data_IF_372498823984
#
_entry.id   IF_372498823984
#
_cell.length_a   1.000
_cell.length_b   1.000
_cell.length_c   1.000
_cell.angle_alpha   90.00
_cell.angle_beta   90.00
_cell.angle_gamma   90.00
#
_symmetry.space_group_name_H-M   'P 1'
#
loop_
_entity.id
_entity.type
_entity.pdbx_description
1 polymer ?
#
# COMPACT_ATOMS: atom_id res chain seq x y z
N UNK A 1 -7.18 11.77 10.60
CA UNK A 1 -6.59 11.07 12.18
C UNK A 1 -7.26 10.29 12.36
N UNK A 2 -6.97 8.90 12.85
CA UNK A 2 -7.41 7.91 13.10
C UNK A 2 -7.62 7.81 15.01
N UNK A 3 -8.85 7.41 15.73
CA UNK A 3 -8.90 7.33 16.67
C UNK A 3 -7.68 6.03 17.32
N UNK A 4 -7.75 4.91 16.41
CA UNK A 4 -7.40 3.85 16.89
C UNK A 4 -5.72 4.28 16.90
N UNK A 5 -5.73 4.55 15.54
CA UNK A 5 -4.22 4.95 15.80
C UNK A 5 -3.72 5.97 17.09
N UNK A 6 -4.35 7.00 17.19
CA UNK A 6 -3.68 7.58 18.18
C UNK A 6 -4.13 6.96 19.96
N UNK A 7 -5.18 6.22 19.58
CA UNK A 7 -4.87 5.45 21.39
C UNK A 7 -3.74 4.49 21.25
N UNK A 8 -3.43 3.80 20.63
CA UNK A 8 -1.67 2.99 20.06
C UNK A 8 -0.74 3.82 20.42
N UNK A 9 -0.83 4.82 20.04
CA UNK A 9 0.22 5.89 19.92
C UNK A 9 0.86 6.19 21.37
N UNK A 10 -0.63 6.92 22.42
CA UNK A 10 -0.86 7.37 23.60
C UNK A 10 -0.49 6.07 24.10
N UNK A 11 -0.89 4.51 24.30
CA UNK A 11 -0.36 3.79 24.84
C UNK A 11 1.73 3.40 24.80
N UNK A 12 1.73 3.74 23.63
CA UNK A 12 3.30 3.60 22.84
C UNK A 12 4.25 4.72 24.05
N UNK A 13 3.81 5.80 23.74
CA UNK A 13 4.29 6.86 24.81
C UNK A 13 4.37 6.41 26.18
N UNK A 14 3.36 5.91 26.60
CA UNK A 14 2.81 5.63 28.47
C UNK A 14 3.95 4.88 28.54
N UNK A 15 4.21 3.81 27.52
CA UNK A 15 4.80 2.31 27.65
C UNK A 15 6.41 2.76 27.48
N UNK A 16 6.87 3.88 26.85
CA UNK A 16 7.83 4.29 26.86
C UNK A 16 8.51 4.65 28.00
N UNK A 17 7.41 5.94 28.74
CA UNK A 17 7.92 6.53 30.02
C UNK A 17 8.00 5.45 31.12
N UNK A 18 7.34 4.62 31.09
CA UNK A 18 7.22 3.53 32.39
C UNK A 18 8.38 2.78 32.08
N UNK A 19 9.46 2.47 30.86
CA UNK A 19 10.59 1.35 30.36
C UNK A 19 11.60 1.77 30.85
N UNK A 20 11.60 3.55 30.60
CA UNK A 20 12.57 4.29 30.62
C UNK A 20 12.89 4.62 32.16
N UNK A 21 12.06 4.57 32.99
CA UNK A 21 11.41 5.13 34.63
C UNK A 21 11.61 4.26 35.55
N UNK A 22 11.63 2.54 34.66
CA UNK A 22 11.30 1.65 35.71
C UNK A 22 12.95 1.06 35.58
N UNK A 23 13.91 0.95 34.52
CA UNK A 23 15.30 1.08 33.90
C UNK A 23 16.29 1.55 34.49
N UNK A 24 15.98 2.96 35.60
CA UNK A 24 16.62 4.03 35.27
C UNK A 24 17.49 4.60 34.35
N UNK A 25 16.96 4.55 33.34
CA UNK A 25 18.00 4.51 32.10
C UNK A 25 17.84 6.16 32.25
N UNK A 26 18.51 6.94 32.18
CA UNK A 26 18.68 8.12 32.02
C UNK A 26 20.06 9.30 30.85
N UNK A 27 20.34 8.06 30.06
CA UNK A 27 21.34 8.38 29.53
C UNK A 27 20.66 8.31 28.00
N UNK A 28 21.03 9.30 26.97
CA UNK A 28 20.36 9.82 25.58
C UNK A 28 20.66 8.29 24.67
N UNK A 29 21.65 7.74 25.04
CA UNK A 29 21.60 6.43 23.85
C UNK A 29 20.61 5.37 24.43
N UNK A 30 20.41 4.80 25.62
CA UNK A 30 19.29 4.46 26.13
C UNK A 30 17.61 4.71 25.71
N UNK A 31 17.32 5.78 25.78
CA UNK A 31 17.13 6.64 25.36
C UNK A 31 16.04 6.27 23.77
N UNK A 32 17.09 6.63 22.93
CA UNK A 32 17.02 6.30 21.67
C UNK A 32 16.66 4.68 21.34
N UNK A 33 17.59 3.92 21.85
CA UNK A 33 17.57 2.42 21.53
C UNK A 33 16.26 1.98 22.40
N UNK A 34 15.64 2.47 23.26
CA UNK A 34 14.27 1.97 23.84
C UNK A 34 13.10 2.34 23.01
N UNK A 35 12.99 3.69 22.12
CA UNK A 35 11.83 4.44 21.94
C UNK A 35 12.27 3.53 19.80
N UNK A 36 12.96 3.27 19.58
CA UNK A 36 13.88 2.51 18.23
C UNK A 36 12.99 1.04 18.38
N UNK A 37 13.50 0.82 19.06
CA UNK A 37 13.14 -0.88 19.85
C UNK A 37 11.62 -1.30 20.03
N UNK A 38 10.81 -0.16 20.87
CA UNK A 38 9.31 -0.08 21.27
C UNK A 38 8.79 0.23 20.08
N UNK A 39 8.74 1.36 19.15
CA UNK A 39 8.70 1.29 17.89
C UNK A 39 8.28 -0.06 17.37
N UNK A 40 9.43 -0.95 16.72
CA UNK A 40 9.45 -1.78 16.30
C UNK A 40 8.52 -2.90 16.84
N UNK A 41 8.63 -3.07 18.12
CA UNK A 41 7.51 -4.31 18.92
C UNK A 41 6.25 -4.25 18.38
N UNK A 42 5.79 -2.42 18.33
CA UNK A 42 4.62 -2.15 18.42
C UNK A 42 3.59 -2.12 17.43
N UNK A 43 4.35 -1.38 16.42
CA UNK A 43 3.83 -0.66 14.94
C UNK A 43 3.63 -1.26 13.81
N UNK A 44 4.26 -2.71 13.60
CA UNK A 44 3.73 -3.69 12.64
C UNK A 44 2.58 -3.86 12.86
N UNK A 45 1.84 -3.49 12.50
CA UNK A 45 0.35 -3.53 12.76
C UNK A 45 -0.47 -5.07 11.31
N UNK A 46 -0.80 -6.03 12.33
CA UNK A 46 -1.19 -6.81 11.43
C UNK A 46 -2.62 -6.27 10.30
N UNK A 47 -2.80 -7.07 9.32
CA UNK A 47 -3.61 -6.45 8.26
C UNK A 47 -4.92 -6.23 8.44
N UNK A 48 -5.96 -6.38 9.81
CA UNK A 48 -6.72 -6.50 9.60
C UNK A 48 -7.09 -5.31 10.80
N UNK A 49 -6.09 -4.37 11.46
CA UNK A 49 -6.20 -3.53 12.23
C UNK A 49 -5.83 -2.87 11.39
N UNK A 50 -5.12 -2.82 10.53
CA UNK A 50 -4.38 -1.82 9.52
C UNK A 50 -5.17 -1.15 8.89
N UNK A 51 -6.49 -2.14 8.58
CA UNK A 51 -7.47 -1.77 7.12
C UNK A 51 -8.23 -1.04 8.05
N UNK A 52 -8.89 -1.35 9.25
CA UNK A 52 -9.62 -0.46 9.86
C UNK A 52 -8.65 1.00 10.28
N UNK A 53 -7.81 1.13 10.45
CA UNK A 53 -6.82 2.28 10.76
C UNK A 53 -7.13 3.30 9.51
N UNK A 54 -6.70 2.96 8.57
CA UNK A 54 -6.72 3.48 6.96
C UNK A 54 -7.98 3.96 6.82
N UNK A 55 -9.14 2.95 6.85
CA UNK A 55 -10.98 2.72 6.94
C UNK A 55 -11.04 4.19 7.76
N UNK A 56 -10.18 4.71 8.96
CA UNK A 56 -10.41 6.09 9.51
C UNK A 56 -9.60 7.41 9.46
N UNK A 57 -8.96 7.26 8.46
CA UNK A 57 -7.57 7.43 8.08
C UNK A 57 -7.00 7.61 6.55
N UNK A 58 -7.59 7.76 5.80
CA UNK A 58 -7.22 7.59 4.59
C UNK A 58 -5.78 8.35 3.97
N UNK A 59 -5.43 9.23 4.29
CA UNK A 59 -3.93 10.19 4.02
C UNK A 59 -2.74 8.92 4.32
N UNK A 60 -2.96 7.81 5.23
CA UNK A 60 -2.17 7.06 5.00
C UNK A 60 -1.79 6.10 4.11
N UNK A 61 -2.41 6.41 3.05
CA UNK A 61 -2.17 5.34 1.63
C UNK A 61 -1.30 6.72 0.79
N UNK A 62 -1.34 7.70 1.25
CA UNK A 62 0.20 8.84 0.81
C UNK A 62 1.69 8.13 1.10
N UNK A 63 1.83 7.23 1.92
CA UNK A 63 2.80 6.27 2.31
C UNK A 63 4.16 6.00 1.60
N UNK A 64 5.08 6.20 1.29
CA UNK A 64 6.28 5.72 0.66
C UNK A 64 7.22 5.27 1.20
N UNK A 65 7.96 3.90 0.52
CA UNK A 65 8.80 3.39 1.06
C UNK A 65 10.24 4.29 1.88
N UNK A 66 10.42 5.40 0.57
CA UNK A 66 11.91 6.19 0.75
C UNK A 66 12.76 5.52 1.13
N UNK A 67 13.50 5.45 2.06
CA UNK A 67 14.52 4.72 2.97
C UNK A 67 14.29 4.29 4.20
N UNK A 68 13.18 3.66 4.66
CA UNK A 68 12.67 3.89 6.35
C UNK A 68 12.75 2.41 5.84
N UNK A 69 12.93 1.77 5.39
CA UNK A 69 12.78 -0.18 5.34
C UNK A 69 14.23 -0.23 5.46
N UNK A 70 14.55 -0.80 6.35
CA UNK A 70 15.88 -1.55 6.90
C UNK A 70 16.17 -3.02 6.48
N UNK A 71 14.61 -3.85 6.61
CA UNK A 71 14.92 -5.02 6.62
C UNK A 71 15.58 -5.18 5.31
N UNK A 72 16.04 -6.42 5.01
CA UNK A 72 16.65 -7.19 4.01
C UNK A 72 15.59 -7.70 2.80
N UNK A 73 14.30 -8.53 3.99
CA UNK A 73 13.63 -9.19 3.00
C UNK A 73 12.37 -8.08 1.94
N UNK A 74 12.21 -6.89 2.89
CA UNK A 74 11.33 -5.82 2.21
C UNK A 74 11.82 -4.81 1.93
N UNK A 75 13.62 -4.57 1.87
CA UNK A 75 13.95 -3.18 1.39
C UNK A 75 13.54 -3.31 -0.02
N UNK A 76 14.15 -4.30 -0.81
CA UNK A 76 13.64 -3.74 -2.26
C UNK A 76 12.53 -3.68 -3.06
N UNK A 77 11.44 -4.71 -2.53
CA UNK A 77 10.33 -5.10 -2.72
C UNK A 77 8.99 -4.50 -1.71
N UNK A 78 8.93 -3.44 -0.88
CA UNK A 78 7.87 -4.04 0.19
C UNK A 78 6.13 -3.88 -0.08
N UNK A 79 5.45 -4.74 0.70
CA UNK A 79 4.33 -4.69 0.62
C UNK A 79 3.69 -3.15 1.03
N UNK A 80 2.30 -3.29 0.50
CA UNK A 80 1.74 -1.70 0.53
C UNK A 80 1.57 -1.58 2.50
N UNK A 81 1.59 -3.11 3.45
CA UNK A 81 1.10 -2.90 4.79
C UNK A 81 2.30 -2.09 5.43
N UNK A 82 3.66 -2.66 4.81
CA UNK A 82 4.83 -2.42 5.35
C UNK A 82 5.36 -1.11 5.14
N UNK A 83 4.99 -0.32 3.56
CA UNK A 83 5.23 1.28 3.83
C UNK A 83 4.42 1.99 4.31
N UNK A 84 3.42 1.56 4.58
CA UNK A 84 2.47 2.20 6.07
C UNK A 84 2.62 2.17 7.03
N UNK A 85 3.21 1.09 7.80
CA UNK A 85 3.59 1.04 8.83
C UNK A 85 4.98 1.61 9.02
N UNK A 86 6.11 1.02 8.49
CA UNK A 86 7.19 2.20 8.52
C UNK A 86 7.03 3.67 8.42
N UNK A 87 6.21 3.98 8.03
CA UNK A 87 5.55 5.73 8.00
C UNK A 87 5.46 5.96 9.36
N UNK A 88 4.38 5.20 9.81
CA UNK A 88 3.83 5.01 11.30
C UNK A 88 5.07 5.15 12.27
N UNK A 89 5.81 4.27 11.99
CA UNK A 89 7.01 3.85 13.30
C UNK A 89 7.88 5.20 13.07
N UNK A 90 8.44 5.75 12.08
CA UNK A 90 9.19 6.65 12.07
C UNK A 90 8.72 8.22 12.58
N UNK A 91 6.88 8.21 12.24
CA UNK A 91 6.66 9.17 12.96
C UNK A 91 6.51 9.36 14.38
N UNK A 92 6.05 7.96 14.90
CA UNK A 92 6.01 7.60 16.40
C UNK A 92 7.44 7.98 16.71
N UNK A 93 8.31 7.32 16.10
CA UNK A 93 9.92 7.24 16.32
C UNK A 93 10.25 8.81 16.90
N UNK A 94 9.83 9.72 15.66
CA UNK A 94 9.89 11.09 15.68
C UNK A 94 9.73 11.58 17.15
N UNK A 95 8.14 11.02 17.41
CA UNK A 95 7.40 11.98 18.96
C UNK A 95 7.81 11.28 19.78
N UNK A 96 8.67 10.36 20.28
CA UNK A 96 9.12 9.50 21.17
C UNK A 96 10.51 10.42 21.58
N UNK A 97 11.41 10.26 20.57
CA UNK A 97 12.45 11.63 20.62
C UNK A 97 12.27 12.72 21.18
N UNK A 98 10.54 13.43 20.94
CA UNK A 98 10.26 14.83 21.29
C UNK A 98 10.29 14.20 22.75
N UNK A 99 9.30 13.60 23.13
CA UNK A 99 9.15 13.56 24.75
C UNK A 99 10.72 13.24 25.50
N UNK A 100 11.57 12.48 24.89
CA UNK A 100 12.74 12.39 25.18
C UNK A 100 13.65 13.67 25.38
N UNK A 101 13.35 13.95 24.78
CA UNK A 101 14.23 15.51 24.83
C UNK A 101 13.18 16.65 26.22
N UNK A 102 11.88 16.77 25.87
CA UNK A 102 11.23 16.83 27.00
C UNK A 102 11.69 16.98 28.39
N UNK A 103 12.06 15.17 28.74
CA UNK A 103 12.48 14.78 30.16
C UNK A 103 13.95 15.27 30.18
N UNK A 104 14.75 16.18 29.28
CA UNK A 104 16.01 15.91 29.47
C UNK A 104 16.51 14.88 28.74
N UNK A 105 16.58 13.80 28.43
CA UNK A 105 17.17 12.48 28.39
C UNK A 105 17.96 12.68 26.92
N UNK A 106 17.32 13.28 25.93
CA UNK A 106 18.72 13.48 25.15
C UNK A 106 19.28 14.76 24.86
N UNK A 107 20.01 15.93 24.54
CA UNK A 107 20.22 16.78 24.19
C UNK A 107 20.52 17.01 22.37
N UNK A 108 20.17 18.36 22.21
CA UNK A 108 20.32 18.69 20.26
C UNK A 108 21.40 19.70 20.93
N UNK A 109 22.29 19.89 19.31
CA UNK A 109 22.59 20.99 19.33
C UNK A 109 22.42 21.77 18.06
N UNK A 110 22.77 23.22 18.06
CA UNK A 110 22.64 24.03 17.56
C UNK A 110 21.89 24.05 16.05
N UNK A 111 22.33 22.77 15.46
CA UNK A 111 21.80 22.22 13.86
C UNK A 111 20.63 21.60 14.14
N UNK A 112 20.12 21.22 15.53
CA UNK A 112 18.77 20.28 15.62
C UNK A 112 19.41 18.77 15.65
N UNK A 113 20.78 18.86 16.08
CA UNK A 113 21.27 17.00 15.81
C UNK A 113 21.74 17.01 17.08
N UNK A 114 21.16 15.32 17.31
CA UNK A 114 21.29 14.71 18.54
C UNK A 114 22.76 14.67 19.22
N UNK A 115 22.85 15.36 20.30
CA UNK A 115 24.37 15.04 20.85
C UNK A 115 24.83 14.04 21.11
N UNK A 116 24.34 13.40 21.44
CA UNK A 116 24.82 12.07 22.39
C UNK A 116 25.33 10.74 21.14
N UNK A 117 26.24 10.24 22.15
CA UNK A 117 27.51 9.45 21.53
C UNK A 117 26.70 8.23 21.18
N UNK A 118 25.59 8.12 20.18
CA UNK A 118 24.54 7.22 19.69
C UNK A 118 25.45 5.57 19.16
N UNK A 119 26.97 5.79 18.93
CA UNK A 119 27.51 4.72 18.27
C UNK A 119 26.98 4.28 16.78
N UNK A 120 27.87 2.90 16.78
CA UNK A 120 26.87 2.57 15.21
C UNK A 120 25.83 1.27 16.00
N UNK A 121 24.87 2.31 15.82
CA UNK A 121 23.75 1.39 16.47
C UNK A 121 23.23 0.87 14.79
N UNK A 122 23.65 -0.16 14.81
CA UNK A 122 23.44 -1.13 13.52
C UNK A 122 22.74 -1.79 13.99
N UNK A 123 20.82 -1.53 14.60
CA UNK A 123 20.08 -2.92 14.77
C UNK A 123 19.55 -2.91 14.06
N UNK A 124 19.31 -3.95 12.86
CA UNK A 124 18.41 -3.90 12.09
C UNK A 124 16.95 -4.85 13.26
N UNK A 125 15.71 -4.32 12.81
CA UNK A 125 14.78 -4.91 13.16
C UNK A 125 13.86 -5.69 11.84
N UNK A 126 14.15 -7.11 11.92
CA UNK A 126 13.13 -8.00 11.16
C UNK A 126 11.14 -7.60 11.55
N UNK A 127 11.18 -7.35 10.20
CA UNK A 127 9.73 -7.24 10.33
C UNK A 127 9.20 -8.73 10.31
N UNK A 128 7.85 -9.34 10.93
CA UNK A 128 7.39 -10.22 11.04
C UNK A 128 5.98 -10.55 10.51
N UNK A 129 5.51 -9.43 10.37
CA UNK A 129 4.43 -9.10 9.67
C UNK A 129 4.15 -10.03 8.74
N UNK A 130 3.11 -10.50 8.23
CA UNK A 130 2.29 -10.92 7.03
C UNK A 130 1.19 -10.82 6.35
N UNK A 131 1.42 -9.77 5.44
CA UNK A 131 0.16 -9.04 4.99
C UNK A 131 -0.69 -9.62 3.78
N UNK A 132 0.14 -11.15 3.45
CA UNK A 132 -0.85 -12.10 2.78
C UNK A 132 -2.10 -12.93 3.74
N UNK A 133 -1.96 -12.08 4.77
CA UNK A 133 -3.14 -12.91 5.75
C UNK A 133 -4.12 -12.14 6.17
N UNK A 134 -5.40 -12.38 6.34
CA UNK A 134 -6.35 -11.39 7.13
C UNK A 134 -7.71 -12.60 7.50
N UNK A 135 -7.90 -12.03 8.74
CA UNK A 135 -9.43 -12.85 8.89
C UNK A 135 -10.54 -12.42 8.40
N UNK A 136 -10.82 -11.30 8.50
CA UNK A 136 -11.58 -9.97 7.49
C UNK A 136 -12.48 -10.71 6.12
N UNK A 137 -10.64 -10.72 5.24
CA UNK A 137 -10.60 -10.98 4.33
C UNK A 137 -11.46 -12.59 3.90
N UNK A 138 -10.94 -13.46 4.96
CA UNK A 138 -11.80 -14.89 4.73
C UNK A 138 -13.33 -14.79 5.09
N UNK A 139 -13.36 -14.57 6.16
CA UNK A 139 -14.79 -13.69 6.54
C UNK A 139 -15.71 -13.06 5.13
N UNK A 140 -15.68 -12.14 4.51
CA UNK A 140 -15.89 -11.59 4.16
C UNK A 140 -16.07 -12.37 2.07
N UNK A 141 -15.07 -12.71 2.21
CA UNK A 141 -15.28 -13.72 0.93
C UNK A 141 -16.53 -14.47 1.33
N UNK A 142 -16.53 -15.56 2.29
CA UNK A 142 -17.83 -16.31 2.75
C UNK A 142 -18.64 -15.28 2.91
N UNK A 143 -19.06 -14.32 2.61
CA UNK A 143 -20.34 -13.84 2.88
C UNK A 143 -20.80 -13.39 1.45
N UNK A 144 -22.23 -13.38 1.73
CA UNK A 144 -23.18 -13.89 -0.18
C UNK A 144 -23.41 -11.89 0.06
N UNK A 145 -22.27 -11.21 0.09
CA UNK A 145 -22.31 -10.14 -0.04
C UNK A 145 -21.71 -9.53 -1.48
N UNK A 146 -22.00 -8.49 -2.16
CA UNK A 146 -21.86 -8.23 -3.72
C UNK A 146 -20.54 -6.90 -2.65
N UNK A 147 -19.31 -7.57 -2.98
CA UNK A 147 -17.91 -6.64 -2.30
C UNK A 147 -18.55 -5.19 -3.55
N UNK A 148 -17.83 -4.30 -2.83
CA UNK A 148 -17.49 -3.05 -3.43
C UNK A 148 -16.89 -3.14 -5.19
N UNK A 149 -15.24 -3.46 -5.02
CA UNK A 149 -14.74 -4.10 -5.80
C UNK A 149 -15.73 -4.72 -6.71
N UNK A 150 -16.17 -5.73 -6.80
CA UNK A 150 -17.22 -6.44 -7.52
C UNK A 150 -17.59 -5.56 -8.24
N UNK A 151 -18.38 -4.33 -7.67
CA UNK A 151 -19.48 -3.50 -8.46
C UNK A 151 -18.86 -2.35 -9.39
N UNK A 152 -17.74 -2.15 -8.97
CA UNK A 152 -17.13 -1.21 -10.07
C UNK A 152 -16.42 -2.26 -11.73
N UNK A 153 -15.81 -3.12 -10.72
CA UNK A 153 -15.77 -4.26 -12.30
C UNK A 153 -16.98 -4.53 -12.98
N UNK A 154 -18.10 -4.70 -12.07
CA UNK A 154 -19.33 -5.05 -13.19
C UNK A 154 -19.76 -4.06 -13.76
N UNK A 155 -19.56 -2.53 -13.31
CA UNK A 155 -20.22 -1.60 -14.24
C UNK A 155 -19.11 -1.30 -15.26
N UNK A 156 -17.60 -1.06 -15.29
CA UNK A 156 -16.58 -1.03 -16.29
C UNK A 156 -16.56 -2.21 -17.04
N UNK A 157 -17.43 -3.61 -16.84
CA UNK A 157 -17.36 -4.42 -17.60
C UNK A 157 -19.17 -4.50 -18.81
N UNK A 158 -19.82 -3.73 -18.00
CA UNK A 158 -21.28 -3.45 -18.49
C UNK A 158 -21.24 -2.48 -19.78
N UNK A 159 -20.12 -1.17 -19.10
CA UNK A 159 -19.56 -0.09 -20.15
C UNK A 159 -18.93 -0.80 -21.12
N UNK A 160 -18.02 -1.63 -21.15
CA UNK A 160 -16.77 -1.66 -22.46
C UNK A 160 -17.87 -2.97 -22.89
N UNK A 161 -19.22 -3.90 -22.51
CA UNK A 161 -19.21 -4.36 -23.48
C UNK A 161 -20.55 -3.29 -24.90
N UNK A 162 -21.01 -2.34 -23.60
CA UNK A 162 -21.43 -1.55 -25.03
C UNK A 162 -21.31 -0.53 -25.89
N UNK A 163 -19.89 -0.51 -25.46
CA UNK A 163 -18.83 0.26 -26.34
C UNK A 163 -18.58 -0.67 -27.56
N UNK A 164 -18.51 -2.18 -26.99
CA UNK A 164 -17.62 -3.14 -28.38
C UNK A 164 -18.62 -3.88 -28.94
N UNK A 165 -20.34 -3.75 -28.57
CA UNK A 165 -21.26 -3.75 -29.83
C UNK A 165 -21.20 -2.44 -31.17
N UNK A 166 -20.55 -1.75 -30.61
CA UNK A 166 -20.52 -0.60 -31.87
C UNK A 166 -19.34 -0.66 -32.52
N UNK A 167 -18.31 -1.21 -31.52
CA UNK A 167 -16.47 -0.37 -32.24
C UNK A 167 -15.37 -1.96 -31.92
N UNK A 168 -16.23 -2.62 -32.35
CA UNK A 168 -15.33 -3.89 -31.53
C UNK A 168 -13.77 -4.20 -32.66
N UNK A 169 -13.71 -3.45 -33.50
CA UNK A 169 -11.84 -3.70 -34.10
C UNK A 169 -11.15 -2.39 -33.05
N UNK A 170 -11.82 -1.70 -32.30
CA UNK A 170 -10.72 -0.93 -31.50
C UNK A 170 -10.91 -1.39 -29.96
N UNK A 171 -11.60 -2.62 -29.35
CA UNK A 171 -11.56 -3.59 -28.51
C UNK A 171 -10.65 -3.23 -27.68
N UNK A 172 -9.08 -3.41 -28.01
CA UNK A 172 -7.58 -3.16 -26.94
C UNK A 172 -7.72 -1.60 -26.70
N UNK A 173 -7.87 -0.66 -27.11
CA UNK A 173 -8.10 0.65 -26.78
C UNK A 173 -9.24 1.35 -26.00
N UNK A 174 -10.19 0.37 -26.27
CA UNK A 174 -11.62 0.32 -25.50
C UNK A 174 -11.35 0.04 -24.19
N UNK A 175 -10.37 -1.45 -23.95
CA UNK A 175 -10.42 -1.64 -22.90
C UNK A 175 -9.35 -1.12 -21.84
N UNK A 176 -8.43 -0.25 -22.54
CA UNK A 176 -7.68 1.17 -21.96
C UNK A 176 -8.33 1.49 -21.62
N UNK A 177 -9.05 2.66 -22.32
CA UNK A 177 -9.74 3.63 -21.75
C UNK A 177 -10.82 3.09 -20.80
N UNK A 178 -11.67 2.19 -20.99
CA UNK A 178 -12.49 1.90 -19.41
C UNK A 178 -11.48 1.36 -18.25
N UNK A 179 -10.50 0.84 -18.35
CA UNK A 179 -10.07 0.29 -17.65
C UNK A 179 -9.24 2.26 -16.30
N UNK A 180 -8.90 2.94 -17.72
CA UNK A 180 -8.39 4.14 -16.93
C UNK A 180 -9.49 5.13 -16.58
N UNK A 181 -10.83 4.81 -17.17
CA UNK A 181 -11.83 5.62 -16.22
C UNK A 181 -12.95 5.07 -14.76
N UNK A 182 -12.16 3.57 -14.67
CA UNK A 182 -12.65 3.09 -13.69
C UNK A 182 -11.05 2.66 -12.92
N UNK A 183 -10.70 3.48 -13.12
CA UNK A 183 -9.43 3.14 -11.64
C UNK A 183 -9.01 4.00 -11.02
N UNK A 184 -9.12 3.56 -9.93
CA UNK A 184 -9.60 4.33 -8.00
C UNK A 184 -7.93 4.82 -7.89
N UNK A 185 -7.98 5.89 -7.70
CA UNK A 185 -7.15 6.75 -7.63
C UNK A 185 -6.72 7.73 -5.77
N UNK A 186 -8.20 7.99 -5.69
CA UNK A 186 -7.87 8.63 -4.20
C UNK A 186 -8.23 8.14 -3.38
N UNK A 187 -7.66 8.26 -2.14
CA UNK A 187 -7.20 7.35 -0.94
C UNK A 187 -8.30 7.04 -0.22
N UNK A 188 -9.46 7.90 -0.01
CA UNK A 188 -10.76 7.75 0.31
C UNK A 188 -12.14 6.77 -0.59
N UNK A 189 -11.73 6.55 -2.17
CA UNK A 189 -12.06 5.56 -2.58
C UNK A 189 -11.47 4.07 -2.46
N UNK A 190 -10.05 4.20 -2.16
CA UNK A 190 -9.02 2.77 -1.67
C UNK A 190 -9.55 2.17 -0.31
N UNK A 191 -9.29 3.08 0.58
CA UNK A 191 -9.54 3.05 2.08
C UNK A 191 -10.93 2.31 2.00
N UNK A 192 -11.74 2.30 2.06
CA UNK A 192 -13.24 1.55 1.86
C UNK A 192 -13.00 -0.03 1.12
N UNK A 193 -11.88 -0.53 0.14
CA UNK A 193 -11.66 -1.30 -0.74
C UNK A 193 -10.88 -2.57 0.43
N UNK A 194 -9.64 -1.88 1.21
CA UNK A 194 -9.25 -2.15 1.79
C UNK A 194 -9.56 -2.56 3.28
N UNK A 195 -10.94 -2.10 3.61
CA UNK A 195 -11.41 -2.70 4.83
C UNK A 195 -12.74 -3.33 4.82
N UNK A 196 -12.74 -4.15 2.96
CA UNK A 196 -13.69 -5.21 2.56
C UNK A 196 -12.13 -6.17 2.56
N UNK A 197 -11.48 -5.89 2.13
CA UNK A 197 -10.23 -6.89 1.33
C UNK A 197 -8.91 -6.58 2.14
N UNK A 198 -8.44 -6.52 3.40
CA UNK A 198 -7.05 -6.74 3.43
C UNK A 198 -6.38 -6.91 2.88
N UNK A 199 -6.22 -8.30 2.56
CA UNK A 199 -5.16 -8.90 1.43
C UNK A 199 -4.51 -7.93 0.11
N UNK A 200 -5.25 -6.71 0.50
CA UNK A 200 -4.99 -5.50 -0.62
C UNK A 200 -3.51 -5.01 0.10
N UNK A 201 -3.57 -5.28 1.08
CA UNK A 201 -2.15 -4.75 2.18
C UNK A 201 -0.86 -5.30 1.24
N UNK A 202 -1.27 -6.77 1.24
CA UNK A 202 -0.05 -7.39 0.86
C UNK A 202 0.42 -7.06 -0.74
N UNK A 203 0.04 -6.34 -1.51
CA UNK A 203 0.41 -5.93 -2.65
C UNK A 203 1.59 -5.37 -2.58
N UNK A 204 2.51 -5.37 -4.05
CA UNK A 204 3.82 -4.91 -3.60
C UNK A 204 4.09 -4.23 -5.29
N UNK A 205 5.08 -3.17 -5.37
CA UNK A 205 5.50 -2.56 -6.62
C UNK A 205 5.98 -3.59 -7.52
N UNK A 206 6.19 -4.53 -7.60
CA UNK A 206 6.52 -5.70 -8.76
C UNK A 206 5.53 -5.67 -9.15
N UNK A 207 5.26 -6.22 -10.60
CA UNK A 207 4.46 -6.64 -11.49
C UNK A 207 3.65 -5.52 -12.12
N UNK A 208 3.70 -4.23 -11.34
CA UNK A 208 3.10 -3.07 -12.37
C UNK A 208 3.29 -2.97 -13.64
N UNK A 209 2.71 -3.17 -14.79
CA UNK A 209 2.84 -3.15 -15.93
C UNK A 209 3.85 -2.03 -16.84
N UNK A 210 3.61 -0.54 -15.67
CA UNK A 210 4.07 0.87 -15.94
C UNK A 210 5.40 1.20 -15.28
N UNK A 211 6.05 1.17 -15.91
CA UNK A 211 7.44 1.37 -15.35
C UNK A 211 7.89 2.69 -15.12
N UNK A 212 7.69 3.56 -15.86
CA UNK A 212 7.36 5.05 -15.91
C UNK A 212 6.55 6.05 -15.37
N UNK A 213 5.23 5.25 -14.74
CA UNK A 213 4.46 5.90 -13.81
C UNK A 213 4.40 5.31 -12.88
N UNK A 214 5.22 4.53 -11.90
CA UNK A 214 5.35 3.90 -10.96
C UNK A 214 7.58 4.39 -10.33
N UNK A 215 7.59 4.58 -11.50
CA UNK A 215 9.33 5.20 -10.82
C UNK A 215 9.62 6.06 -10.09
N UNK A 216 10.50 5.91 -9.05
CA UNK A 216 10.54 6.56 -8.07
C UNK A 216 9.82 6.91 -7.05
N UNK A 217 9.58 5.46 -6.12
CA UNK A 217 8.54 5.25 -4.65
C UNK A 217 7.27 5.89 -4.52
N UNK A 218 6.84 4.93 -5.36
CA UNK A 218 5.22 5.16 -5.45
C UNK A 218 4.52 4.97 -4.21
N UNK A 219 3.26 5.89 -4.29
CA UNK A 219 2.53 6.05 -2.40
C UNK A 219 2.40 4.75 -2.87
N UNK A 220 1.45 4.33 -1.07
CA UNK A 220 0.77 3.26 -0.81
C UNK A 220 -0.64 2.95 -1.61
N UNK A 221 -1.43 3.86 -2.10
CA UNK A 221 -1.98 3.85 -2.70
C UNK A 221 -2.32 3.68 -4.09
N UNK A 222 -1.42 3.60 -4.21
CA UNK A 222 -0.95 3.94 -6.04
C UNK A 222 -0.63 2.69 -6.52
N UNK A 223 0.07 2.06 -5.54
CA UNK A 223 0.40 0.21 -5.93
C UNK A 223 -0.90 -0.14 -6.03
N UNK A 224 -1.63 -0.04 -5.35
CA UNK A 224 -3.18 -1.09 -5.18
C UNK A 224 -3.85 -0.41 -6.41
N UNK A 225 -3.87 1.00 -6.36
CA UNK A 225 -4.69 1.03 -7.59
C UNK A 225 -4.14 1.02 -9.00
N UNK A 226 -2.96 0.48 -9.08
CA UNK A 226 -2.12 0.42 -10.26
C UNK A 226 -2.43 -1.27 -10.60
N UNK A 227 -2.37 -2.15 -9.45
CA UNK A 227 -2.94 -3.71 -9.64
C UNK A 227 -4.20 -3.59 -9.66
N UNK A 228 -5.18 -3.12 -9.42
CA UNK A 228 -6.40 -3.16 -9.60
C UNK A 228 -6.59 -2.94 -11.28
N UNK A 229 -6.19 -1.42 -11.84
CA UNK A 229 -6.38 -1.22 -12.88
C UNK A 229 -5.49 -2.08 -13.96
N UNK A 230 -4.69 -3.26 -13.79
CA UNK A 230 -4.20 -4.01 -14.35
C UNK A 230 -5.50 -5.18 -14.62
N UNK A 231 -5.49 -5.70 -13.33
CA UNK A 231 -6.22 -6.81 -12.87
C UNK A 231 -7.75 -6.46 -14.02
N UNK A 232 -8.22 -5.69 -13.64
CA UNK A 232 -9.62 -4.23 -14.98
C UNK A 232 -9.26 -4.86 -16.17
N UNK A 233 -8.24 -4.17 -16.78
CA UNK A 233 -7.89 -3.99 -18.01
C UNK A 233 -7.71 -5.23 -18.94
N UNK A 234 -6.69 -6.69 -18.08
CA UNK A 234 -7.03 -8.23 -18.10
C UNK A 234 -8.42 -8.94 -18.61
N UNK A 235 -9.01 -8.37 -17.20
CA UNK A 235 -10.64 -9.14 -17.31
C UNK A 235 -11.65 -8.03 -19.18
N UNK A 236 -11.57 -7.34 -19.06
CA UNK A 236 -11.49 -6.32 -20.08
C UNK A 236 -11.40 -7.00 -21.45
N UNK A 237 -9.92 -7.52 -22.10
CA UNK A 237 -9.57 -8.27 -22.56
C UNK A 237 -9.86 -9.60 -22.81
N UNK A 238 -9.68 -10.05 -21.98
CA UNK A 238 -10.38 -11.43 -21.82
C UNK A 238 -11.68 -11.53 -22.22
N UNK A 239 -12.83 -10.70 -22.04
CA UNK A 239 -13.77 -10.38 -22.43
C UNK A 239 -13.91 -10.14 -24.08
N UNK A 240 -13.24 -8.99 -24.58
CA UNK A 240 -13.15 -9.48 -25.94
C UNK A 240 -12.71 -10.50 -26.57
N UNK A 241 -11.83 -11.16 -26.38
CA UNK A 241 -11.29 -12.13 -26.72
C UNK A 241 -12.25 -13.17 -26.87
N UNK A 242 -13.12 -13.68 -25.59
CA UNK A 242 -14.05 -14.23 -25.78
C UNK A 242 -15.52 -14.38 -26.94
N UNK A 243 -15.36 -12.78 -27.13
CA UNK A 243 -16.23 -12.32 -27.88
C UNK A 243 -16.23 -12.35 -29.35
N UNK A 244 -14.74 -12.93 -29.68
CA UNK A 244 -13.98 -12.63 -31.40
C UNK A 244 -13.34 -11.28 -31.91
N UNK A 245 -13.56 -10.48 -30.66
CA UNK A 245 -13.38 -8.72 -31.14
C UNK A 245 -11.72 -8.61 -31.31
N UNK A 246 -10.75 -9.97 -30.34
CA UNK A 246 -9.35 -9.50 -30.39
C UNK A 246 -8.86 -10.33 -31.55
N UNK A 247 -8.05 -10.05 -32.70
CA UNK A 247 -7.13 -10.51 -33.47
C UNK A 247 -5.84 -11.07 -33.10
N UNK A 248 -5.19 -12.82 -33.18
CA UNK A 248 -3.96 -13.02 -32.65
C UNK A 248 -3.70 -13.36 -34.10
N UNK A 249 -1.77 -13.60 -33.54
CA UNK A 249 -0.88 -13.58 -34.57
C UNK A 249 -1.47 -15.48 -35.18
N UNK A 250 -0.42 -15.64 -35.90
CA UNK A 250 0.24 -17.02 -36.66
C UNK A 250 0.50 -18.05 -34.84
N UNK A 251 0.78 -17.10 -34.33
CA UNK A 251 1.32 -18.15 -33.25
C UNK A 251 0.43 -17.82 -31.57
N UNK A 252 0.14 -17.54 -31.72
CA UNK A 252 -1.44 -17.12 -30.73
C UNK A 252 -1.11 -15.92 -29.89
N UNK A 253 -0.29 -15.11 -30.71
CA UNK A 253 0.12 -13.48 -29.61
C UNK A 253 -1.05 -12.66 -29.69
N UNK A 254 -1.55 -12.22 -28.80
CA UNK A 254 -2.58 -10.82 -29.55
C UNK A 254 -1.99 -10.01 -30.12
N UNK A 255 -2.45 -9.31 -31.29
CA UNK A 255 -2.02 -7.92 -32.45
C UNK A 255 -2.52 -7.28 -31.56
N UNK A 256 -2.02 -6.43 -31.20
CA UNK A 256 -1.53 -5.26 -30.77
C UNK A 256 -2.15 -4.25 -32.05
N UNK A 257 -3.18 -3.32 -32.27
CA UNK A 257 -3.12 -2.35 -33.36
C UNK A 257 -1.98 -1.18 -33.08
N UNK A 258 -1.23 -0.99 -34.10
CA UNK A 258 -0.17 -0.34 -33.73
C UNK A 258 -0.51 1.14 -34.34
N UNK A 259 -1.70 1.06 -34.98
CA UNK A 259 -2.42 2.06 -35.64
C UNK A 259 -3.64 2.26 -36.24
N UNK A 260 -4.25 3.38 -35.99
CA UNK A 260 -5.72 3.55 -36.93
C UNK A 260 -5.96 2.68 -38.52
N UNK A 261 -4.42 2.15 -39.20
CA UNK A 261 -4.39 2.12 -40.38
C UNK A 261 -3.70 0.43 -40.26
N UNK A 262 -3.54 -0.28 -39.20
CA UNK A 262 -3.54 -1.74 -39.29
C UNK A 262 -4.77 -2.52 -38.48
N UNK A 263 -5.96 -2.33 -38.93
CA UNK A 263 -7.16 -2.95 -38.53
C UNK A 263 -7.61 -3.87 -38.83
N UNK A 264 -7.26 -5.35 -38.20
CA UNK A 264 -7.47 -6.42 -38.47
C UNK A 264 -8.44 -6.50 -39.37
N UNK A 265 -8.97 -7.26 -40.62
CA UNK A 265 -10.68 -7.21 -40.76
C UNK A 265 -10.93 -8.73 -40.36
N UNK A 266 -11.67 -8.44 -39.62
CA UNK A 266 -12.41 -9.66 -38.70
C UNK A 266 -13.51 -10.22 -39.77
N UNK A 267 -13.50 -11.23 -40.76
CA UNK A 267 -14.10 -12.23 -41.16
C UNK A 267 -15.18 -13.07 -40.60
#
# INVERSE_FOLDING_TARGET
>A
MSQILSEILQGLETEYLQRMSNLGLSEGKDAYATAESLCHEKLYLGSDLLAKIISQDPTLLAARAGELITDPKEQDNPSVGIIICSNIVEAAFEGLLGVAFEQGWLEIDDQGRIVSDLGDLNVVFPITEDYSRSSTAIENVSSRKKSRLNQIFQAAEQEYIQLLDNEAHDAYTLALQVSGNYAIFAPDDIAPLIEENPLLLGLRPDELKNDEMFAGDPPAGIIISGHLTSILLEQLLTLAEERGCLAHDSTGHMIVPEGEEDNPVIH
#
